data_IF_693378417749
#
_entry.id   IF_693378417749
#
_cell.length_a   1.000
_cell.length_b   1.000
_cell.length_c   1.000
_cell.angle_alpha   90.00
_cell.angle_beta   90.00
_cell.angle_gamma   90.00
#
_symmetry.space_group_name_H-M   'P 1'
#
loop_
_entity.id
_entity.type
_entity.pdbx_description
1 polymer ?
#
# COMPACT_ATOMS: atom_id res chain seq x y z
N UNK A 1 1.38 1.36 -19.07
CA UNK A 1 0.46 -0.34 -19.59
C UNK A 1 -0.63 -0.71 -18.61
N UNK A 2 -1.95 -0.54 -19.67
CA UNK A 2 -2.68 -1.20 -19.08
C UNK A 2 -2.70 -3.10 -19.23
N UNK A 3 -2.54 -3.43 -18.35
CA UNK A 3 -2.81 -5.02 -18.38
C UNK A 3 -4.08 -5.74 -17.37
N UNK A 4 -5.79 -5.62 -17.90
CA UNK A 4 -7.17 -6.25 -17.34
C UNK A 4 -6.54 -7.78 -17.03
N UNK A 5 -5.72 -8.52 -17.55
CA UNK A 5 -5.07 -9.82 -16.78
C UNK A 5 -4.74 -10.17 -15.97
N UNK A 6 -4.09 -8.85 -15.16
CA UNK A 6 -3.53 -9.12 -13.89
C UNK A 6 -4.61 -9.25 -12.71
N UNK A 7 -5.69 -8.66 -13.23
CA UNK A 7 -6.89 -8.76 -12.05
C UNK A 7 -7.32 -10.27 -11.38
N UNK A 8 -6.75 -10.96 -12.67
CA UNK A 8 -7.53 -12.36 -12.46
C UNK A 8 -6.29 -12.90 -11.70
N UNK A 9 -5.11 -12.47 -11.22
CA UNK A 9 -4.23 -13.50 -10.26
C UNK A 9 -5.00 -13.85 -9.08
N UNK A 10 -4.43 -14.86 -9.45
CA UNK A 10 -4.54 -15.64 -7.79
C UNK A 10 -4.36 -14.96 -6.62
N UNK A 11 -4.91 -15.00 -5.37
CA UNK A 11 -4.97 -13.95 -4.43
C UNK A 11 -3.71 -14.52 -3.75
N UNK A 12 -3.53 -15.62 -3.43
CA UNK A 12 -1.83 -15.85 -2.99
C UNK A 12 -0.77 -16.10 -3.51
N UNK A 13 -0.87 -15.47 -5.16
CA UNK A 13 0.13 -14.71 -5.79
C UNK A 13 0.49 -13.49 -5.69
N UNK A 14 -0.53 -12.58 -4.79
CA UNK A 14 -0.58 -11.37 -4.63
C UNK A 14 -0.61 -10.91 -3.14
N UNK A 15 0.57 -9.35 -3.14
CA UNK A 15 0.53 -8.90 -1.82
C UNK A 15 -0.44 -7.74 -1.87
N UNK A 16 -0.69 -7.07 -1.05
CA UNK A 16 -1.23 -5.72 -0.50
C UNK A 16 -0.11 -4.72 -0.26
N UNK A 17 -0.84 -3.23 -1.48
CA UNK A 17 0.18 -2.13 -1.44
C UNK A 17 -1.33 -1.26 -0.43
N UNK A 18 -0.82 -0.76 0.42
CA UNK A 18 -2.29 0.04 1.18
C UNK A 18 -2.19 1.76 0.55
N UNK A 19 -2.67 2.25 -0.04
CA UNK A 19 -1.93 3.76 -1.01
C UNK A 19 -3.63 4.87 -0.08
N UNK A 20 -3.19 5.75 0.42
CA UNK A 20 -3.58 6.95 1.19
C UNK A 20 -4.41 7.61 -0.07
N UNK A 21 -5.90 8.13 0.57
CA UNK A 21 -6.51 8.59 -0.73
C UNK A 21 -7.25 10.03 -0.17
N UNK A 22 -6.73 10.28 0.99
CA UNK A 22 -6.85 11.49 1.95
C UNK A 22 -5.32 11.82 2.79
N UNK A 23 -5.84 12.66 3.51
CA UNK A 23 -4.94 13.12 4.63
C UNK A 23 -3.35 14.09 4.50
N UNK A 24 -2.45 13.14 5.24
CA UNK A 24 -1.07 14.07 5.07
C UNK A 24 -0.43 14.34 3.43
N UNK A 25 -0.33 15.67 3.04
CA UNK A 25 0.80 15.42 1.85
C UNK A 25 1.56 15.95 2.30
N UNK A 26 2.61 15.52 2.07
CA UNK A 26 4.53 15.69 2.94
C UNK A 26 4.80 16.38 0.99
N UNK A 27 6.25 17.12 0.93
CA UNK A 27 6.65 17.75 0.59
C UNK A 27 7.54 17.04 -0.64
N UNK A 28 8.33 16.08 0.22
CA UNK A 28 9.50 15.59 -0.39
C UNK A 28 8.49 14.13 -1.27
N UNK A 29 8.44 13.05 0.07
CA UNK A 29 8.08 11.81 -0.63
C UNK A 29 6.73 11.82 -0.92
N UNK A 30 6.64 11.47 -1.78
CA UNK A 30 4.46 11.28 -1.99
C UNK A 30 4.00 9.97 -2.50
N UNK A 31 2.83 9.72 -2.46
CA UNK A 31 2.43 8.45 -2.96
C UNK A 31 1.54 9.11 -4.15
N UNK A 32 1.65 8.06 -5.16
CA UNK A 32 0.78 8.38 -6.24
C UNK A 32 -0.68 9.13 -5.93
N UNK A 33 -0.90 9.28 -5.11
CA UNK A 33 -2.18 10.47 -4.74
C UNK A 33 -1.78 11.47 -4.24
N UNK A 34 -0.94 12.23 -4.00
CA UNK A 34 -0.22 13.21 -3.50
C UNK A 34 0.23 13.15 -1.71
N UNK A 35 -0.58 11.92 -1.45
CA UNK A 35 -0.65 11.77 0.38
C UNK A 35 0.86 11.25 0.35
N UNK A 36 1.07 10.69 1.64
CA UNK A 36 2.27 10.04 2.25
C UNK A 36 2.45 8.70 1.55
N UNK A 37 3.61 8.40 1.42
CA UNK A 37 3.98 7.35 0.66
C UNK A 37 2.67 5.92 1.43
N UNK A 38 2.98 5.06 0.33
CA UNK A 38 2.27 3.87 1.06
C UNK A 38 2.99 3.02 1.31
N UNK A 39 2.01 2.16 2.21
CA UNK A 39 2.57 1.04 2.91
C UNK A 39 2.16 -0.10 2.21
N UNK A 40 3.56 -1.02 2.68
CA UNK A 40 3.55 -2.84 1.71
C UNK A 40 3.21 -3.75 3.19
N UNK A 41 2.33 -4.40 2.67
CA UNK A 41 2.62 -6.04 4.17
C UNK A 41 3.28 -6.90 3.93
N UNK A 42 4.17 -6.94 2.63
CA UNK A 42 5.65 -7.87 2.81
C UNK A 42 6.45 -7.18 2.02
N UNK A 43 7.18 -6.26 2.31
CA UNK A 43 8.16 -5.19 1.50
C UNK A 43 9.40 -6.55 1.07
N UNK A 44 10.33 -6.50 -0.21
CA UNK A 44 10.92 -7.07 -0.32
C UNK A 44 12.44 -7.64 1.20
N UNK A 45 12.87 -9.22 0.90
CA UNK A 45 13.38 -9.50 2.07
C UNK A 45 12.53 -10.44 2.93
N UNK A 46 10.90 -9.59 3.18
CA UNK A 46 10.00 -10.57 3.64
C UNK A 46 9.51 -11.81 3.21
N UNK A 47 8.87 -12.83 4.11
CA UNK A 47 7.96 -13.83 3.50
C UNK A 47 6.76 -13.27 3.16
N UNK A 48 6.25 -13.67 1.94
CA UNK A 48 4.58 -13.16 1.36
C UNK A 48 5.25 -12.15 0.58
N UNK A 49 6.59 -11.66 0.24
CA UNK A 49 6.85 -10.58 -1.16
C UNK A 49 6.47 -11.03 -2.08
N UNK A 50 5.30 -10.36 -2.86
CA UNK A 50 4.94 -10.75 -4.41
C UNK A 50 5.32 -8.97 -4.84
N UNK A 51 5.82 -9.24 -6.50
CA UNK A 51 5.68 -8.18 -7.08
C UNK A 51 4.44 -7.89 -7.69
N UNK A 52 3.52 -8.72 -7.79
CA UNK A 52 1.68 -8.37 -7.76
C UNK A 52 1.37 -7.94 -6.61
N UNK A 53 0.47 -6.62 -7.04
CA UNK A 53 0.04 -5.97 -5.54
C UNK A 53 -1.37 -5.45 -5.85
N UNK A 54 -2.31 -5.83 -4.62
CA UNK A 54 -3.71 -5.41 -4.91
C UNK A 54 -3.18 -3.92 -4.19
N UNK A 55 -4.39 -3.30 -4.79
CA UNK A 55 -4.30 -1.87 -4.42
C UNK A 55 -5.85 -2.08 -2.96
N UNK A 56 -5.58 -1.31 -2.57
CA UNK A 56 -6.43 -1.15 -1.06
C UNK A 56 -6.06 0.20 -1.22
N UNK A 57 -7.34 1.39 -1.08
CA UNK A 57 -7.50 2.60 -0.67
C UNK A 57 -7.40 2.80 0.52
N UNK A 58 -6.88 3.65 1.39
CA UNK A 58 -7.01 4.29 2.55
C UNK A 58 -7.35 5.40 2.76
N UNK A 59 -8.74 5.83 3.64
CA UNK A 59 -9.34 7.25 3.86
C UNK A 59 -9.38 7.21 5.27
N UNK A 60 -8.39 8.36 6.12
CA UNK A 60 -8.99 8.82 7.02
C UNK A 60 -9.74 9.34 7.54
N UNK A 61 -11.06 8.85 8.31
CA UNK A 61 -12.22 9.15 8.76
C UNK A 61 -12.27 10.30 9.23
N UNK A 62 -13.30 11.25 9.10
CA UNK A 62 -13.41 13.03 9.30
C UNK A 62 -12.92 13.28 10.81
N UNK A 63 -13.35 12.14 11.91
CA UNK A 63 -13.22 12.46 13.24
C UNK A 63 -11.51 12.36 13.75
N UNK A 64 -10.99 11.44 12.74
CA UNK A 64 -9.76 11.20 12.92
C UNK A 64 -8.55 11.92 12.98
N UNK A 65 -7.49 12.72 13.58
CA UNK A 65 -6.45 13.63 13.04
C UNK A 65 -5.64 12.29 12.55
N UNK A 66 -5.00 13.11 10.60
CA UNK A 66 -4.10 12.11 10.23
C UNK A 66 -2.48 12.17 10.81
N UNK A 67 -2.08 11.26 10.51
CA UNK A 67 -0.47 11.16 11.14
C UNK A 67 -0.01 9.64 9.92
N UNK A 68 1.46 10.32 9.74
CA UNK A 68 2.12 8.86 9.10
C UNK A 68 2.22 7.75 9.56
N UNK A 69 1.71 6.55 8.69
CA UNK A 69 1.67 5.55 8.97
C UNK A 69 2.64 5.19 8.15
N UNK A 70 3.72 4.00 8.27
CA UNK A 70 4.66 3.65 7.27
C UNK A 70 4.89 2.11 7.35
N UNK A 71 4.10 1.32 8.49
CA UNK A 71 3.96 -0.19 8.66
C UNK A 71 2.72 -1.00 8.34
N UNK A 72 2.29 -2.13 7.72
CA UNK A 72 1.18 -3.04 7.87
C UNK A 72 0.30 -2.85 9.65
N UNK A 73 1.32 -3.06 10.41
CA UNK A 73 0.87 -3.14 11.97
C UNK A 73 0.08 -1.99 12.12
N UNK A 74 1.03 -0.69 11.75
CA UNK A 74 0.54 0.33 11.89
C UNK A 74 -1.21 0.65 11.83
N UNK A 75 -1.36 0.59 10.46
CA UNK A 75 -2.67 0.32 9.86
C UNK A 75 -3.58 -0.60 10.08
N UNK A 76 -3.35 -1.50 10.78
CA UNK A 76 -4.41 -2.79 11.17
C UNK A 76 -4.64 -1.97 12.32
N UNK A 77 -4.04 -1.37 12.97
CA UNK A 77 -3.77 -0.50 14.22
C UNK A 77 -4.99 0.43 13.97
N UNK A 78 -4.78 1.29 13.44
CA UNK A 78 -5.43 2.61 12.84
C UNK A 78 -6.77 2.07 12.15
N UNK A 79 -6.84 1.07 11.36
CA UNK A 79 -8.25 0.77 11.19
C UNK A 79 -9.02 -0.01 12.30
N UNK A 80 -8.57 -0.87 13.32
CA UNK A 80 -9.50 -1.57 14.74
C UNK A 80 -9.64 -0.11 15.62
N UNK A 81 -9.20 0.75 15.95
CA UNK A 81 -9.33 1.95 16.19
C UNK A 81 -10.57 2.82 15.43
N UNK A 82 -10.77 2.46 14.37
CA UNK A 82 -11.88 3.37 13.58
C UNK A 82 -11.25 4.14 13.01
N UNK A 83 -10.18 4.71 13.13
CA UNK A 83 -9.21 5.95 12.29
C UNK A 83 -9.54 5.96 11.19
N UNK A 84 -9.07 4.76 9.89
CA UNK A 84 -9.22 4.78 9.20
C UNK A 84 -10.15 3.52 8.23
N UNK A 85 -10.94 3.64 7.02
CA UNK A 85 -11.35 2.76 6.35
C UNK A 85 -10.69 2.28 5.10
N UNK A 86 -10.84 1.07 4.71
CA UNK A 86 -10.59 0.39 3.78
C UNK A 86 -11.30 0.17 2.59
N UNK A 87 -10.93 0.37 1.39
CA UNK A 87 -11.71 0.28 -0.16
C UNK A 87 -10.60 -0.86 -0.59
N UNK A 88 -11.26 -2.06 -0.68
CA UNK A 88 -10.07 -3.14 -1.85
C UNK A 88 -10.66 -2.81 -2.97
N UNK A 89 -9.84 -3.12 -3.62
CA UNK A 89 -10.17 -2.67 -5.43
C UNK A 89 -9.70 -4.27 -5.97
N UNK A 90 -10.34 -4.21 -7.01
CA UNK A 90 -9.68 -5.38 -8.12
C UNK A 90 -8.65 -5.09 -8.85
N UNK A 91 -7.96 -3.54 -8.96
CA UNK A 91 -6.71 -3.16 -9.73
C UNK A 91 -5.42 -4.19 -8.82
N UNK A 92 -4.61 -4.96 -9.39
CA UNK A 92 -3.68 -5.23 -9.17
C UNK A 92 -2.51 -4.93 -10.44
N UNK A 93 -1.52 -4.20 -9.79
CA UNK A 93 -0.35 -3.46 -10.25
C UNK A 93 1.02 -4.60 -10.00
N UNK A 94 1.84 -4.54 -11.25
CA UNK A 94 2.88 -5.25 -11.00
C UNK A 94 3.85 -4.13 -11.06
N UNK A 95 4.19 -4.41 -8.85
CA UNK A 95 5.45 -3.38 -8.90
C UNK A 95 6.58 -3.99 -8.55
N UNK A 96 7.36 -4.22 -9.14
CA UNK A 96 9.12 -4.97 -8.65
C UNK A 96 9.69 -4.13 -7.53
N UNK A 97 9.86 -4.68 -6.41
CA UNK A 97 11.12 -3.61 -5.57
C UNK A 97 12.23 -4.89 -5.52
N UNK A 98 13.67 -4.33 -6.07
CA UNK A 98 14.66 -5.00 -6.52
C UNK A 98 15.37 -4.47 -5.60
N UNK A 99 15.86 -5.65 -4.64
CA UNK A 99 17.20 -5.40 -3.80
C UNK A 99 18.54 -6.33 -4.11
N UNK A 100 19.90 -5.87 -4.35
CA UNK A 100 20.85 -7.01 -4.77
C UNK A 100 22.12 -6.48 -3.95
N UNK A 101 22.61 -6.80 -4.21
CA UNK A 101 24.02 -7.37 -2.54
C UNK A 101 24.46 -5.85 -3.49
N UNK A 102 24.77 -4.80 -1.99
CA UNK A 102 25.27 -3.29 -2.30
C UNK A 102 24.41 -2.21 -3.19
N UNK A 103 23.14 -2.51 -3.12
CA UNK A 103 22.20 -1.50 -4.29
C UNK A 103 20.75 -1.41 -3.40
N UNK A 104 20.03 -0.11 -3.88
CA UNK A 104 18.36 0.01 -3.65
C UNK A 104 18.38 0.13 -4.65
N UNK A 105 16.99 -0.03 -5.55
CA UNK A 105 16.20 0.95 -5.87
C UNK A 105 15.12 1.58 -5.96
#
# INVERSE_FOLDING_TARGET
>A
IYVPSLALAPAEMSATVFVFANGIKPEDAVGPLEFQPDVFDSPPGQPGYSPLRRIVFMRWNDSAAPRILTTADEVARAVAEGQISLEATDIVVNMPMLEWPGGRR
#
